data_IF_206573953182
#
_entry.id   IF_206573953182
#
_cell.length_a   1.000
_cell.length_b   1.000
_cell.length_c   1.000
_cell.angle_alpha   90.00
_cell.angle_beta   90.00
_cell.angle_gamma   90.00
#
_symmetry.space_group_name_H-M   'P 1'
#
loop_
_entity.id
_entity.type
_entity.pdbx_description
1 polymer ?
#
# COMPACT_ATOMS: atom_id res chain seq x y z
N UNK A 1 -15.65 -9.07 -9.34
CA UNK A 1 -15.85 -10.51 -8.90
C UNK A 1 -17.01 -10.13 -7.63
N UNK A 2 -18.13 -10.38 -7.04
CA UNK A 2 -19.07 -10.28 -6.28
C UNK A 2 -19.04 -11.39 -5.43
N UNK A 3 -18.46 -11.17 -3.69
CA UNK A 3 -18.31 -12.14 -3.37
C UNK A 3 -19.98 -12.25 -2.69
N UNK A 4 -20.17 -13.92 -2.98
CA UNK A 4 -21.69 -13.87 -2.92
C UNK A 4 -21.93 -14.21 -1.49
N UNK A 5 -21.13 -14.46 -0.37
CA UNK A 5 -20.87 -14.07 1.10
C UNK A 5 -21.74 -12.75 1.58
N UNK A 6 -20.68 -11.79 1.06
CA UNK A 6 -20.84 -10.44 1.37
C UNK A 6 -21.78 -9.67 0.98
N UNK A 7 -21.73 -9.74 -0.51
CA UNK A 7 -22.36 -9.29 -1.31
C UNK A 7 -21.75 -7.73 -1.67
N UNK A 8 -19.87 -7.99 -1.82
CA UNK A 8 -18.96 -6.86 -1.71
C UNK A 8 -18.11 -7.15 -3.34
N UNK A 9 -18.22 -5.88 -3.86
CA UNK A 9 -17.51 -5.60 -5.29
C UNK A 9 -16.19 -6.20 -4.39
N UNK A 10 -15.36 -7.08 -5.06
CA UNK A 10 -13.96 -7.33 -5.06
C UNK A 10 -13.36 -7.12 -6.28
N UNK A 11 -11.59 -6.72 -6.33
CA UNK A 11 -10.97 -6.55 -7.20
C UNK A 11 -9.75 -7.34 -6.94
N UNK A 12 -9.26 -7.82 -8.05
CA UNK A 12 -7.73 -9.03 -8.27
C UNK A 12 -6.58 -7.31 -7.84
N UNK A 13 -5.93 -7.79 -6.74
CA UNK A 13 -4.72 -7.55 -6.64
C UNK A 13 -3.42 -8.14 -6.66
N UNK A 14 -2.77 -7.99 -7.60
CA UNK A 14 -1.05 -9.07 -7.19
C UNK A 14 0.02 -8.35 -7.45
N UNK A 15 1.10 -8.98 -7.13
CA UNK A 15 2.21 -8.15 -7.40
C UNK A 15 2.62 -8.97 -8.31
N UNK A 16 3.36 -8.20 -9.36
CA UNK A 16 3.88 -8.11 -10.87
C UNK A 16 4.89 -9.27 -10.31
N UNK A 17 5.38 -10.12 -9.59
CA UNK A 17 6.29 -11.10 -9.36
C UNK A 17 5.15 -12.09 -9.22
N UNK A 18 4.26 -12.63 -8.85
CA UNK A 18 2.71 -13.42 -8.73
C UNK A 18 3.12 -14.60 -10.12
N UNK A 19 2.79 -15.79 -9.95
CA UNK A 19 2.73 -16.52 -11.20
C UNK A 19 2.02 -15.93 -12.33
N UNK A 20 0.89 -15.62 -11.64
CA UNK A 20 -0.33 -15.18 -12.63
C UNK A 20 0.19 -13.96 -13.58
N UNK A 21 0.80 -12.96 -12.71
CA UNK A 21 0.93 -11.82 -13.21
C UNK A 21 2.69 -12.28 -14.68
N UNK A 22 3.44 -12.86 -14.16
CA UNK A 22 4.62 -12.99 -15.02
C UNK A 22 3.92 -14.08 -16.10
N UNK A 23 2.63 -14.92 -15.65
CA UNK A 23 2.37 -15.98 -16.96
C UNK A 23 1.66 -14.14 -17.77
N UNK A 24 0.48 -13.94 -17.08
CA UNK A 24 0.14 -12.86 -18.25
C UNK A 24 1.10 -12.25 -19.30
N UNK A 25 1.98 -11.50 -18.73
CA UNK A 25 2.83 -10.75 -19.24
C UNK A 25 4.19 -10.79 -19.98
N UNK A 26 4.06 -12.97 -20.15
CA UNK A 26 5.03 -13.75 -20.90
C UNK A 26 3.58 -14.68 -21.59
N UNK A 27 2.53 -14.36 -21.86
CA UNK A 27 1.51 -14.99 -22.55
C UNK A 27 2.04 -15.42 -24.40
N UNK A 28 2.50 -14.21 -24.77
CA UNK A 28 3.09 -14.27 -26.15
C UNK A 28 4.32 -14.55 -26.07
N UNK A 29 4.96 -15.24 -25.36
CA UNK A 29 6.44 -15.73 -25.49
C UNK A 29 6.40 -17.54 -25.60
N UNK A 30 7.56 -17.71 -25.95
CA UNK A 30 7.85 -18.95 -26.08
C UNK A 30 7.81 -20.18 -25.12
N UNK A 31 7.14 -21.45 -24.78
CA UNK A 31 7.47 -21.72 -23.79
C UNK A 31 8.41 -21.95 -22.60
N UNK A 32 9.55 -22.25 -23.62
CA UNK A 32 11.02 -22.39 -22.66
C UNK A 32 11.26 -21.19 -21.80
N UNK A 33 11.08 -19.63 -22.45
CA UNK A 33 11.16 -18.54 -21.92
C UNK A 33 10.27 -18.70 -20.93
N UNK A 34 8.78 -18.42 -20.87
CA UNK A 34 7.78 -18.85 -19.77
C UNK A 34 8.38 -19.70 -18.69
N UNK A 35 8.89 -21.27 -18.82
CA UNK A 35 8.79 -21.72 -17.88
C UNK A 35 10.08 -21.56 -17.01
N UNK A 36 11.38 -21.25 -17.87
CA UNK A 36 12.43 -20.16 -16.86
C UNK A 36 11.59 -19.49 -16.58
N UNK A 37 11.68 -18.39 -16.77
CA UNK A 37 10.73 -17.15 -15.95
C UNK A 37 9.78 -17.54 -14.71
N UNK A 38 8.96 -18.71 -14.23
CA UNK A 38 8.47 -19.48 -13.66
C UNK A 38 8.80 -20.24 -12.80
N UNK A 39 10.08 -20.54 -12.81
CA UNK A 39 11.31 -21.50 -11.90
C UNK A 39 11.82 -20.19 -11.27
N UNK A 40 11.49 -19.28 -11.30
CA UNK A 40 12.04 -18.20 -10.24
C UNK A 40 10.86 -18.13 -9.25
N UNK A 41 11.44 -18.48 -7.84
CA UNK A 41 10.51 -17.80 -6.56
C UNK A 41 9.92 -16.57 -6.40
N UNK A 42 8.36 -16.96 -6.60
CA UNK A 42 7.82 -15.71 -6.44
C UNK A 42 8.00 -14.65 -5.45
N UNK A 43 7.40 -13.82 -5.67
CA UNK A 43 7.51 -12.81 -4.42
C UNK A 43 6.44 -11.95 -4.70
N UNK A 44 5.62 -12.29 -5.00
CA UNK A 44 4.28 -11.92 -5.52
C UNK A 44 3.54 -12.57 -5.21
N UNK A 45 1.92 -12.17 -4.82
CA UNK A 45 0.77 -12.88 -4.78
C UNK A 45 -0.65 -12.19 -4.80
N UNK A 46 -1.15 -13.03 -5.63
CA UNK A 46 -2.87 -12.58 -6.10
C UNK A 46 -3.45 -12.50 -4.90
N UNK A 47 -4.35 -11.80 -4.47
CA UNK A 47 -5.64 -11.44 -3.27
C UNK A 47 -6.48 -10.90 -3.84
N UNK A 48 -7.71 -11.14 -3.37
CA UNK A 48 -8.91 -10.46 -3.81
C UNK A 48 -8.77 -9.17 -2.83
N UNK A 49 -9.33 -7.92 -3.75
CA UNK A 49 -9.29 -6.74 -2.30
C UNK A 49 -10.78 -6.19 -2.63
N UNK A 50 -11.70 -5.38 -1.33
CA UNK A 50 -12.58 -4.80 -1.86
C UNK A 50 -12.44 -3.44 -2.46
N UNK A 51 -13.44 -3.28 -3.24
CA UNK A 51 -13.59 -2.41 -3.96
C UNK A 51 -13.89 -1.15 -2.78
N UNK A 52 -13.28 -0.08 -3.26
CA UNK A 52 -12.49 1.49 -2.79
C UNK A 52 -13.51 2.33 -3.19
N UNK A 53 -13.99 2.27 -4.27
CA UNK A 53 -14.68 3.69 -4.96
C UNK A 53 -13.20 4.58 -5.85
N UNK A 54 -13.95 5.66 -6.25
CA UNK A 54 -13.12 6.34 -6.97
C UNK A 54 -12.01 6.72 -6.57
N UNK A 55 -11.18 6.74 -7.72
CA UNK A 55 -9.58 7.29 -7.11
C UNK A 55 -9.15 8.75 -6.13
N UNK A 56 -9.85 9.21 -7.07
CA UNK A 56 -10.53 11.13 -6.49
C UNK A 56 -10.94 10.78 -5.24
N UNK A 57 -12.00 10.62 -4.77
CA UNK A 57 -11.81 10.20 -3.54
C UNK A 57 -10.99 9.99 -2.23
N UNK A 58 -10.22 8.97 -2.79
CA UNK A 58 -8.97 8.37 -1.39
C UNK A 58 -7.69 9.32 -2.05
N UNK A 59 -7.87 9.97 -2.81
CA UNK A 59 -6.36 11.41 -3.40
C UNK A 59 -7.17 12.57 -2.56
N UNK A 60 -8.20 13.21 -2.48
CA UNK A 60 -8.29 14.27 -1.32
C UNK A 60 -8.54 13.69 -0.12
N UNK A 61 -8.73 12.22 0.01
CA UNK A 61 -8.87 11.99 1.77
C UNK A 61 -7.23 11.55 2.19
N UNK A 62 -6.45 11.48 0.97
CA UNK A 62 -5.11 11.01 1.55
C UNK A 62 -4.32 12.95 1.95
N UNK A 63 -4.33 13.40 0.78
CA UNK A 63 -4.52 15.04 0.82
C UNK A 63 -4.63 15.78 2.18
N UNK A 64 -6.53 15.43 3.07
CA UNK A 64 -6.41 16.25 3.90
C UNK A 64 -5.77 15.48 5.10
N UNK A 65 -5.52 14.14 4.84
CA UNK A 65 -4.87 13.94 6.07
C UNK A 65 -2.96 14.18 6.06
N UNK A 66 -2.78 14.73 4.99
CA UNK A 66 -0.81 14.97 4.49
C UNK A 66 -1.44 16.54 5.22
N UNK A 67 -2.09 16.99 5.26
CA UNK A 67 -2.26 18.90 5.72
C UNK A 67 -2.51 18.54 7.35
N UNK A 68 -3.18 17.96 8.31
CA UNK A 68 -3.28 17.47 9.39
C UNK A 68 -2.21 17.17 9.85
N UNK A 69 -0.90 16.31 9.37
CA UNK A 69 0.30 15.79 9.56
C UNK A 69 1.03 17.10 9.89
N UNK A 70 1.09 17.52 8.72
CA UNK A 70 1.77 18.93 8.66
C UNK A 70 1.55 20.07 9.39
N UNK A 71 0.46 20.47 9.51
CA UNK A 71 -0.28 20.99 10.80
C UNK A 71 0.19 20.68 12.31
N UNK A 72 0.25 19.24 12.52
CA UNK A 72 0.45 18.54 13.62
C UNK A 72 1.97 19.03 14.17
N UNK A 73 2.97 18.62 13.12
CA UNK A 73 4.29 18.98 13.10
C UNK A 73 4.82 20.46 13.11
N UNK A 74 3.89 21.62 13.34
CA UNK A 74 3.70 22.49 13.55
C UNK A 74 4.53 23.62 11.70
N UNK A 75 3.98 22.67 10.60
CA UNK A 75 4.90 23.40 9.64
C UNK A 75 3.98 23.68 8.42
N UNK A 76 4.48 24.77 7.24
CA UNK A 76 3.55 24.70 5.85
C UNK A 76 3.60 23.91 4.94
N UNK A 77 4.78 23.09 4.96
CA UNK A 77 5.13 22.39 4.06
C UNK A 77 5.14 20.95 4.34
N UNK A 78 5.27 19.92 3.38
CA UNK A 78 5.75 18.29 3.41
C UNK A 78 7.61 18.84 3.74
N UNK A 79 8.22 19.40 2.98
CA UNK A 79 9.36 19.79 3.58
C UNK A 79 9.70 20.17 4.45
N UNK A 80 9.22 21.59 4.93
CA UNK A 80 9.42 21.64 6.26
C UNK A 80 9.63 20.83 7.04
N UNK A 81 8.47 20.08 7.73
CA UNK A 81 7.76 19.01 8.30
C UNK A 81 9.24 18.20 8.16
N UNK A 82 9.54 17.63 6.72
CA UNK A 82 11.04 16.57 6.54
C UNK A 82 11.98 17.31 7.37
N UNK A 83 12.05 18.68 7.32
CA UNK A 83 13.79 19.23 7.34
C UNK A 83 13.87 19.21 8.79
N UNK A 84 12.51 19.98 9.49
CA UNK A 84 12.94 19.82 10.87
C UNK A 84 12.89 18.36 12.06
N UNK A 85 11.88 17.29 11.11
CA UNK A 85 12.06 16.06 11.80
C UNK A 85 13.14 15.36 11.61
N UNK A 86 13.72 15.53 10.36
CA UNK A 86 15.10 14.45 10.46
C UNK A 86 16.36 15.00 10.91
N UNK A 87 16.85 16.23 11.14
CA UNK A 87 17.63 16.52 11.32
C UNK A 87 17.83 16.45 13.00
N UNK A 88 16.38 16.27 13.69
CA UNK A 88 16.75 15.77 15.20
C UNK A 88 15.48 14.67 15.52
N UNK A 89 15.29 13.74 14.84
CA UNK A 89 14.11 12.58 14.92
C UNK A 89 13.90 12.17 15.97
N UNK A 90 14.74 11.82 17.07
CA UNK A 90 14.32 11.82 18.87
C UNK A 90 13.60 12.91 19.60
N UNK A 91 13.64 14.47 19.10
CA UNK A 91 12.96 15.41 19.66
C UNK A 91 11.59 15.31 19.09
N UNK A 92 11.29 14.25 18.03
CA UNK A 92 10.08 14.73 17.51
C UNK A 92 9.10 13.01 17.51
N UNK A 93 9.78 11.77 17.61
CA UNK A 93 9.40 11.08 17.06
C UNK A 93 9.43 9.70 18.43
N UNK A 94 8.22 9.20 19.06
CA UNK A 94 8.59 8.59 19.94
C UNK A 94 8.21 7.07 19.41
N UNK A 95 9.11 5.78 20.01
CA UNK A 95 8.96 4.57 19.51
C UNK A 95 8.09 3.99 20.43
N UNK A 96 6.77 3.33 19.59
CA UNK A 96 5.58 2.79 20.75
C UNK A 96 5.80 1.56 20.79
N UNK A 97 5.15 1.02 22.24
CA UNK A 97 5.07 0.23 22.40
C UNK A 97 4.04 -0.85 21.68
N UNK A 98 4.05 -2.13 21.89
CA UNK A 98 2.47 -3.11 21.17
C UNK A 98 1.23 -2.23 21.88
N UNK A 99 1.35 -1.92 23.21
CA UNK A 99 0.30 -1.70 23.77
C UNK A 99 -0.06 0.37 23.20
N UNK A 100 1.06 0.62 23.08
CA UNK A 100 0.69 2.21 22.81
C UNK A 100 0.13 2.03 21.12
N UNK A 101 0.46 1.65 20.01
CA UNK A 101 0.39 1.27 18.73
C UNK A 101 -1.34 0.50 19.07
N UNK A 102 -1.56 -0.51 19.88
CA UNK A 102 -2.81 -0.77 19.86
C UNK A 102 -3.78 0.32 20.02
N UNK A 103 -3.57 1.08 21.58
CA UNK A 103 -4.52 1.98 21.67
C UNK A 103 -4.63 3.06 20.17
N UNK A 104 -3.66 3.35 19.42
CA UNK A 104 -3.65 4.28 18.49
C UNK A 104 -4.38 3.83 17.47
N UNK A 105 -4.39 2.13 17.33
CA UNK A 105 -5.15 2.00 15.61
C UNK A 105 -6.65 1.15 15.38
N UNK A 106 -6.25 0.75 16.78
CA UNK A 106 -7.58 -0.31 17.38
C UNK A 106 -8.95 0.60 17.87
N UNK A 107 -8.85 1.83 17.58
CA UNK A 107 -10.02 2.28 18.42
C UNK A 107 -11.72 2.01 17.56
#
# INVERSE_FOLDING_TARGET
MEDPATNTKKKIYRGMTSPEAVFESLYDTDEETLNTALETPPEGQEIQVPYRGSVVDILQRIRGHLRSAVSYAGESSLQGARSKILNDPFAYLIPLTESARRESYER
#
